data_IF_045502834537
#
_entry.id   IF_045502834537
#
_cell.length_a   1.000
_cell.length_b   1.000
_cell.length_c   1.000
_cell.angle_alpha   90.00
_cell.angle_beta   90.00
_cell.angle_gamma   90.00
#
_symmetry.space_group_name_H-M   'P 1'
#
loop_
_entity.id
_entity.type
_entity.pdbx_description
1 polymer ?
#
# COMPACT_ATOMS: atom_id res chain seq x y z
N UNK A 1 2.80 4.18 13.90
CA UNK A 1 3.13 3.21 15.58
C UNK A 1 3.34 3.79 16.12
N UNK A 2 3.30 4.65 16.92
CA UNK A 2 3.77 5.98 18.05
C UNK A 2 4.39 4.54 19.15
N UNK A 3 5.41 4.71 19.22
CA UNK A 3 6.07 4.07 20.74
C UNK A 3 5.46 4.53 21.86
N UNK A 4 4.59 3.08 22.66
CA UNK A 4 3.96 3.24 23.46
C UNK A 4 5.12 3.48 24.81
N UNK A 5 4.18 4.06 26.24
CA UNK A 5 4.87 4.69 27.42
C UNK A 5 5.70 3.50 27.85
N UNK A 6 5.27 1.96 27.97
CA UNK A 6 5.91 0.84 28.34
C UNK A 6 7.11 0.12 27.49
N UNK A 7 7.37 0.89 26.17
CA UNK A 7 8.82 0.75 25.39
C UNK A 7 8.12 0.62 24.02
N UNK A 8 8.89 0.71 23.38
CA UNK A 8 8.88 0.02 21.99
C UNK A 8 8.10 -1.68 21.52
N UNK A 9 7.40 -1.52 20.45
CA UNK A 9 6.70 -2.74 20.41
C UNK A 9 7.13 -3.95 20.23
N UNK A 10 8.59 -4.29 19.27
CA UNK A 10 9.88 -5.01 19.37
C UNK A 10 10.99 -3.88 18.89
N UNK A 11 12.41 -4.73 19.03
CA UNK A 11 13.64 -4.29 19.11
C UNK A 11 13.99 -5.64 18.02
N UNK A 12 15.10 -5.15 17.45
CA UNK A 12 16.10 -6.13 16.83
C UNK A 12 16.92 -6.30 17.87
N UNK A 13 17.86 -7.13 18.01
CA UNK A 13 19.41 -7.49 18.28
C UNK A 13 19.97 -6.60 17.32
N UNK A 14 21.62 -6.04 17.65
CA UNK A 14 22.18 -5.78 16.75
C UNK A 14 22.97 -6.70 15.55
N UNK A 15 22.84 -8.03 15.92
CA UNK A 15 23.10 -8.66 14.69
C UNK A 15 22.04 -8.91 13.83
N UNK A 16 20.36 -9.05 14.32
CA UNK A 16 19.19 -9.03 13.44
C UNK A 16 19.10 -7.10 12.64
N UNK A 17 19.44 -6.42 13.42
CA UNK A 17 19.29 -5.12 12.56
C UNK A 17 20.50 -5.13 11.53
N UNK A 18 21.89 -5.26 11.84
CA UNK A 18 22.72 -5.37 10.88
C UNK A 18 22.52 -6.40 9.35
N UNK A 19 22.12 -7.36 9.34
CA UNK A 19 21.07 -8.64 8.52
C UNK A 19 19.80 -7.96 8.09
N UNK A 20 19.42 -7.14 8.98
CA UNK A 20 17.60 -5.79 8.17
C UNK A 20 18.33 -5.09 7.58
N UNK A 21 19.43 -4.53 7.57
CA UNK A 21 20.23 -3.19 7.13
C UNK A 21 20.70 -3.51 5.98
N UNK A 22 21.59 -4.60 5.94
CA UNK A 22 22.38 -5.53 4.68
C UNK A 22 21.20 -5.51 3.66
N UNK A 23 19.92 -5.99 3.83
CA UNK A 23 18.88 -6.99 3.19
C UNK A 23 18.19 -5.45 2.43
N UNK A 24 17.96 -3.97 3.37
CA UNK A 24 17.21 -2.85 3.19
C UNK A 24 17.96 -2.03 3.49
N UNK A 25 19.34 -1.56 2.93
CA UNK A 25 19.78 0.06 3.17
C UNK A 25 19.02 0.93 3.65
N UNK A 26 17.46 1.47 3.14
CA UNK A 26 16.81 2.26 3.47
C UNK A 26 16.02 2.20 5.10
N UNK A 27 16.03 1.65 5.65
CA UNK A 27 16.53 1.24 6.72
C UNK A 27 17.57 2.39 7.79
N UNK A 28 18.23 2.94 7.81
CA UNK A 28 19.26 3.68 8.33
C UNK A 28 19.28 4.67 7.78
N UNK A 29 18.47 5.03 6.31
CA UNK A 29 18.48 6.30 6.01
C UNK A 29 17.86 7.21 6.92
N UNK A 30 18.07 8.50 6.79
CA UNK A 30 17.02 9.68 7.64
C UNK A 30 16.05 9.68 7.22
N UNK A 31 14.93 9.37 8.10
CA UNK A 31 13.65 10.15 7.87
C UNK A 31 12.80 11.38 8.16
N UNK A 32 11.58 11.91 7.91
CA UNK A 32 11.53 12.96 8.69
C UNK A 32 10.68 12.29 10.09
N UNK A 33 10.46 11.16 10.40
CA UNK A 33 10.37 10.53 11.04
C UNK A 33 12.13 9.76 11.95
N UNK A 34 11.80 10.11 14.19
CA UNK A 34 12.82 9.77 14.40
C UNK A 34 12.64 8.51 14.81
N UNK A 35 13.20 7.65 14.58
CA UNK A 35 12.62 6.18 15.24
C UNK A 35 13.68 5.23 16.51
N UNK A 36 12.87 4.86 17.25
CA UNK A 36 13.67 4.25 17.94
C UNK A 36 14.99 3.41 18.31
N UNK A 37 16.11 3.18 18.69
CA UNK A 37 17.18 2.41 17.72
C UNK A 37 16.95 1.01 17.35
N UNK A 38 16.93 0.21 16.62
CA UNK A 38 16.69 -0.94 16.06
C UNK A 38 15.47 -0.99 16.10
N UNK A 39 14.53 -0.18 16.46
CA UNK A 39 12.77 -0.44 16.40
C UNK A 39 12.52 -0.05 15.08
N UNK A 40 10.50 -0.58 14.93
CA UNK A 40 9.89 0.04 13.92
C UNK A 40 8.81 0.95 14.55
N UNK A 41 9.42 1.59 15.94
CA UNK A 41 8.37 2.61 16.48
C UNK A 41 8.87 3.59 16.17
N UNK A 42 8.16 4.97 16.06
CA UNK A 42 8.87 6.45 15.61
C UNK A 42 8.53 7.11 17.11
N UNK A 43 9.69 7.51 17.64
CA UNK A 43 9.58 7.85 18.74
C UNK A 43 9.11 9.44 18.23
N UNK A 44 7.79 9.53 18.70
CA UNK A 44 6.74 11.08 18.34
C UNK A 44 6.46 11.34 19.49
N UNK A 45 6.49 12.63 19.95
CA UNK A 45 5.65 13.37 20.90
C UNK A 45 4.91 13.86 20.35
N UNK A 46 3.56 13.63 20.79
CA UNK A 46 2.13 14.10 20.91
C UNK A 46 1.76 15.40 21.31
N UNK A 47 1.46 16.35 20.16
CA UNK A 47 0.95 17.63 20.44
C UNK A 47 2.91 18.85 19.41
N UNK A 48 3.44 18.27 19.48
CA UNK A 48 4.63 18.87 19.42
C UNK A 48 5.09 18.20 17.48
N UNK A 49 4.99 16.71 17.42
CA UNK A 49 5.50 16.44 16.21
C UNK A 49 4.42 16.66 15.23
N UNK A 50 4.88 16.53 13.95
CA UNK A 50 3.66 16.72 12.50
C UNK A 50 2.31 15.81 12.64
N UNK A 51 1.54 15.87 12.34
CA UNK A 51 0.57 15.03 12.39
C UNK A 51 1.02 13.94 10.92
N UNK A 52 0.43 13.05 11.35
CA UNK A 52 0.27 11.33 10.21
C UNK A 52 -0.61 11.69 8.86
N UNK A 53 0.55 11.91 7.70
CA UNK A 53 -0.50 11.71 6.78
C UNK A 53 -0.18 9.96 5.83
N UNK A 54 -1.52 9.46 5.01
CA UNK A 54 -0.89 8.04 4.35
C UNK A 54 -0.01 7.54 4.15
N UNK A 55 0.88 8.13 3.77
CA UNK A 55 2.49 7.93 3.26
C UNK A 55 3.32 7.40 4.69
N UNK A 56 3.29 8.29 5.34
CA UNK A 56 3.89 8.34 6.67
C UNK A 56 3.43 7.06 7.62
N UNK A 57 2.10 6.60 7.49
CA UNK A 57 1.59 5.50 8.34
C UNK A 57 2.39 4.10 7.36
N UNK A 58 2.00 4.06 6.20
CA UNK A 58 2.31 3.32 5.17
C UNK A 58 3.90 2.88 5.30
N UNK A 59 5.19 4.02 5.23
CA UNK A 59 6.16 3.90 5.76
C UNK A 59 6.37 2.88 6.59
N UNK A 60 5.71 3.29 7.82
CA UNK A 60 5.97 2.81 9.22
C UNK A 60 5.73 1.58 9.32
N UNK A 61 4.69 1.02 8.64
CA UNK A 61 4.08 -0.26 8.20
C UNK A 61 5.04 -1.36 7.74
N UNK A 62 5.71 -0.40 6.53
CA UNK A 62 6.71 -1.15 5.24
C UNK A 62 7.79 -1.51 6.05
N UNK A 63 7.96 -0.61 7.05
CA UNK A 63 9.40 -1.04 8.26
C UNK A 63 9.86 -1.67 9.13
N UNK A 64 8.06 -1.99 9.92
CA UNK A 64 7.91 -3.15 10.60
C UNK A 64 8.16 -4.33 10.04
N UNK A 65 7.05 -4.57 8.11
CA UNK A 65 7.24 -5.82 7.47
C UNK A 65 8.51 -6.30 7.42
N UNK A 66 9.36 -4.76 6.98
CA UNK A 66 10.79 -5.47 6.95
C UNK A 66 11.95 -6.02 7.84
N UNK A 67 11.38 -5.31 8.68
CA UNK A 67 12.61 -5.73 10.18
C UNK A 67 11.55 -7.15 10.99
N UNK A 68 10.58 -7.11 10.92
CA UNK A 68 9.67 -8.13 11.09
C UNK A 68 9.86 -9.98 10.56
N UNK A 69 10.70 -9.67 9.22
CA UNK A 69 11.58 -10.87 8.76
C UNK A 69 12.64 -11.32 9.36
N UNK A 70 13.52 -10.81 10.20
CA UNK A 70 14.55 -11.12 10.86
C UNK A 70 14.41 -11.04 13.00
N UNK A 71 13.12 -10.65 13.19
CA UNK A 71 13.26 -11.17 14.57
C UNK A 71 12.87 -12.84 14.74
N UNK A 72 13.91 -12.83 15.18
CA UNK A 72 13.78 -14.65 15.55
C UNK A 72 12.41 -15.29 16.22
N UNK A 73 12.07 -14.33 17.43
CA UNK A 73 10.49 -15.12 17.97
C UNK A 73 9.30 -14.59 17.26
N UNK A 74 8.97 -13.31 17.06
CA UNK A 74 8.02 -12.93 16.26
C UNK A 74 7.97 -13.77 14.74
N UNK A 75 8.98 -13.99 14.25
CA UNK A 75 8.78 -14.36 12.70
C UNK A 75 8.30 -16.11 12.81
N UNK A 76 8.32 -16.77 13.92
CA UNK A 76 7.56 -17.88 14.05
C UNK A 76 6.08 -17.34 14.25
N UNK A 77 5.48 -16.32 14.83
CA UNK A 77 3.91 -15.75 15.27
C UNK A 77 3.15 -15.86 14.26
N UNK A 78 2.10 -15.94 14.19
CA UNK A 78 0.44 -15.56 13.57
C UNK A 78 0.92 -14.11 14.31
N UNK A 79 0.71 -12.47 13.69
CA UNK A 79 0.65 -11.37 14.12
C UNK A 79 -0.89 -10.66 13.36
N UNK A 80 -1.18 -10.39 14.50
CA UNK A 80 -3.13 -10.03 13.67
C UNK A 80 -2.37 -8.28 14.33
N UNK A 81 -2.88 -7.23 13.17
CA UNK A 81 -2.58 -5.61 13.31
C UNK A 81 -4.34 -5.72 13.76
N UNK A 82 -4.29 -4.87 14.90
CA UNK A 82 -5.78 -4.49 15.50
C UNK A 82 -5.59 -2.46 15.06
N UNK A 83 -6.15 -1.60 13.86
CA UNK A 83 -6.05 -0.67 13.86
C UNK A 83 -7.34 0.33 14.11
N UNK A 84 -7.39 1.20 14.43
CA UNK A 84 -8.64 2.41 14.19
C UNK A 84 -9.45 2.56 13.29
N UNK A 85 -10.50 3.18 13.27
CA UNK A 85 -11.16 3.28 12.12
C UNK A 85 -10.89 4.77 11.93
N UNK A 86 -9.48 5.28 11.83
CA UNK A 86 -9.05 6.93 11.31
C UNK A 86 -9.32 6.89 9.64
N UNK A 87 -9.26 7.98 9.28
CA UNK A 87 -9.60 8.08 7.88
C UNK A 87 -8.54 7.67 7.44
N UNK A 88 -6.77 8.16 7.85
CA UNK A 88 -5.61 7.60 7.18
C UNK A 88 -5.76 5.74 7.11
N UNK A 89 -6.34 5.04 8.29
CA UNK A 89 -6.02 3.46 8.46
C UNK A 89 -6.72 2.89 7.51
N UNK A 90 -8.17 3.68 6.82
CA UNK A 90 -9.39 2.79 5.86
C UNK A 90 -9.47 3.63 4.74
N UNK A 91 -8.19 4.74 4.39
CA UNK A 91 -7.81 4.76 3.05
C UNK A 91 -7.24 3.79 1.78
N UNK A 92 -8.12 3.11 1.16
CA UNK A 92 -8.14 2.41 -0.15
C UNK A 92 -7.28 2.61 -1.32
N UNK A 93 -5.94 2.20 -1.20
CA UNK A 93 -4.90 2.51 -2.45
C UNK A 93 -4.78 1.11 -3.23
N UNK A 94 -5.07 1.13 -4.00
CA UNK A 94 -5.08 0.10 -5.18
C UNK A 94 -3.44 -0.21 -6.13
N UNK A 95 -2.56 -0.43 -5.82
CA UNK A 95 -1.22 -0.52 -6.80
C UNK A 95 -1.70 -1.27 -7.63
N UNK A 96 -1.28 -0.37 -8.95
CA UNK A 96 -1.58 -0.75 -10.23
C UNK A 96 -0.60 -1.88 -10.93
N UNK A 97 0.69 -1.94 -9.80
CA UNK A 97 1.56 -3.25 -10.22
C UNK A 97 1.27 -4.50 -9.86
N UNK A 98 -0.51 -4.25 -9.27
CA UNK A 98 -1.23 -5.76 -8.95
C UNK A 98 -1.73 -6.27 -10.21
N UNK A 99 -2.14 -5.23 -11.09
CA UNK A 99 -2.95 -5.40 -12.30
C UNK A 99 -2.32 -5.83 -13.59
N UNK A 100 -2.61 -6.95 -14.38
CA UNK A 100 -2.20 -7.45 -15.43
C UNK A 100 -3.12 -6.62 -16.48
N UNK A 101 -2.35 -6.72 -17.73
CA UNK A 101 -2.82 -5.78 -18.79
C UNK A 101 -4.17 -6.07 -19.66
N UNK A 102 -4.33 -7.17 -19.71
CA UNK A 102 -5.35 -7.50 -20.74
C UNK A 102 -6.77 -8.70 -19.87
N UNK A 103 -7.70 -8.95 -20.60
CA UNK A 103 -8.90 -9.78 -20.08
C UNK A 103 -8.45 -11.12 -19.13
N UNK A 104 -8.61 -11.75 -18.35
CA UNK A 104 -8.42 -12.60 -17.47
C UNK A 104 -6.91 -12.77 -17.09
N UNK A 105 -6.52 -12.01 -16.47
CA UNK A 105 -4.93 -11.42 -16.22
C UNK A 105 -5.12 -11.09 -14.97
N UNK A 106 -4.08 -11.09 -14.29
CA UNK A 106 -3.81 -10.54 -12.56
C UNK A 106 -5.22 -9.32 -12.06
N UNK A 107 -5.62 -9.34 -11.30
CA UNK A 107 -6.61 -8.24 -11.15
C UNK A 107 -6.54 -8.98 -9.24
N UNK A 108 -5.88 -8.07 -8.23
CA UNK A 108 -5.64 -7.88 -6.74
C UNK A 108 -7.78 -7.63 -6.38
N UNK A 109 -8.01 -7.00 -7.10
CA UNK A 109 -9.15 -6.27 -6.49
C UNK A 109 -10.70 -6.69 -6.67
N UNK A 110 -11.81 -6.81 -6.11
CA UNK A 110 -12.89 -7.24 -6.75
C UNK A 110 -13.73 -5.71 -7.72
N UNK A 111 -13.64 -4.94 -6.85
CA UNK A 111 -13.98 -4.04 -7.50
C UNK A 111 -12.55 -2.79 -6.72
N UNK A 112 -13.05 -1.31 -7.58
CA UNK A 112 -12.34 -0.37 -6.90
C UNK A 112 -13.72 0.76 -6.64
N UNK A 113 -13.67 1.43 -5.09
CA UNK A 113 -14.45 2.17 -5.01
C UNK A 113 -14.03 3.56 -5.39
N UNK A 114 -14.09 4.53 -6.06
CA UNK A 114 -13.46 5.88 -6.02
C UNK A 114 -14.66 7.68 -5.97
N UNK A 115 -14.48 8.11 -5.95
CA UNK A 115 -15.13 9.38 -6.63
C UNK A 115 -14.32 10.52 -7.41
N UNK A 116 -15.68 10.68 -8.41
CA UNK A 116 -15.28 11.26 -9.46
C UNK A 116 -14.88 12.36 -9.85
N UNK A 117 -14.72 13.48 -10.66
CA UNK A 117 -14.34 14.66 -10.45
C UNK A 117 -15.36 15.33 -10.17
N UNK A 118 -16.49 15.13 -10.42
CA UNK A 118 -18.17 16.16 -9.62
C UNK A 118 -18.52 15.65 -8.11
N UNK A 119 -17.38 14.69 -7.50
CA UNK A 119 -17.81 14.31 -6.01
C UNK A 119 -18.76 13.19 -5.79
N UNK A 120 -19.00 12.45 -7.14
CA UNK A 120 -20.03 11.69 -6.95
C UNK A 120 -19.47 10.28 -6.53
N UNK A 121 -19.64 9.44 -5.23
CA UNK A 121 -18.93 8.10 -5.15
C UNK A 121 -19.40 7.48 -6.41
N UNK A 122 -18.07 6.31 -6.79
CA UNK A 122 -18.48 5.24 -8.41
C UNK A 122 -18.05 4.43 -7.56
N UNK A 123 -18.14 2.66 -8.09
CA UNK A 123 -17.91 1.43 -8.16
C UNK A 123 -17.46 0.98 -9.72
N UNK A 124 -16.24 0.89 -9.77
CA UNK A 124 -15.71 0.19 -10.65
C UNK A 124 -15.51 -1.38 -10.63
N UNK A 125 -16.04 -2.17 -11.20
CA UNK A 125 -16.33 -3.45 -11.19
C UNK A 125 -15.11 -4.26 -11.82
N UNK A 126 -13.97 -5.10 -11.29
CA UNK A 126 -12.54 -5.20 -12.10
C UNK A 126 -12.99 -6.57 -12.48
N UNK A 127 -14.28 -7.20 -12.71
CA UNK A 127 -15.13 -8.83 -12.65
C UNK A 127 -16.28 -8.49 -14.26
N UNK A 128 -15.96 -8.83 -15.40
CA UNK A 128 -16.84 -8.93 -16.04
C UNK A 128 -18.27 -9.86 -15.11
N UNK A 129 -19.15 -9.03 -15.45
CA UNK A 129 -20.74 -9.66 -14.46
C UNK A 129 -21.60 -10.49 -16.21
N UNK A 130 -21.06 -9.85 -17.49
CA UNK A 130 -22.63 -10.49 -18.35
C UNK A 130 -21.35 -10.55 -19.76
N UNK A 131 -21.64 -11.17 -20.30
CA UNK A 131 -21.01 -11.60 -21.23
C UNK A 131 -20.38 -12.96 -21.81
N UNK A 132 -20.05 -13.25 -22.82
CA UNK A 132 -18.66 -14.42 -23.15
C UNK A 132 -17.80 -14.40 -22.18
N UNK A 133 -17.44 -13.05 -21.38
CA UNK A 133 -16.09 -12.76 -20.60
C UNK A 133 -16.58 -13.14 -18.87
N UNK A 134 -17.83 -13.63 -18.75
CA UNK A 134 -18.53 -13.68 -17.43
C UNK A 134 -17.51 -14.39 -16.18
N UNK A 135 -17.39 -13.45 -15.22
CA UNK A 135 -16.30 -13.68 -13.88
C UNK A 135 -14.70 -13.95 -14.35
N UNK A 136 -14.40 -13.74 -15.31
CA UNK A 136 -13.31 -13.21 -15.99
C UNK A 136 -12.63 -11.80 -15.58
N UNK A 137 -11.44 -11.80 -14.88
CA UNK A 137 -10.87 -10.56 -14.68
C UNK A 137 -10.93 -9.23 -15.77
N UNK A 138 -10.89 -8.05 -15.17
CA UNK A 138 -10.92 -7.21 -16.25
C UNK A 138 -8.84 -6.48 -16.06
N UNK A 139 -8.44 -6.57 -16.93
CA UNK A 139 -7.19 -5.78 -17.09
C UNK A 139 -6.81 -4.29 -17.22
N UNK A 140 -5.71 -3.68 -16.96
CA UNK A 140 -5.80 -2.18 -16.98
C UNK A 140 -6.55 -1.89 -17.98
N UNK A 141 -6.58 -2.52 -19.68
CA UNK A 141 -6.64 -1.96 -20.78
C UNK A 141 -8.44 -2.17 -20.46
N UNK A 142 -8.41 -2.91 -19.91
CA UNK A 142 -10.26 -2.83 -20.24
C UNK A 142 -11.25 -2.11 -18.86
N UNK A 143 -10.14 -1.92 -18.07
CA UNK A 143 -10.45 -0.73 -16.80
C UNK A 143 -10.42 0.47 -17.68
N UNK A 144 -9.44 0.88 -18.58
CA UNK A 144 -9.18 2.27 -19.23
C UNK A 144 -10.35 2.50 -19.62
N UNK A 145 -10.59 1.55 -20.92
CA UNK A 145 -11.80 1.75 -21.90
C UNK A 145 -13.40 1.97 -20.77
N UNK A 146 -13.64 1.42 -19.53
CA UNK A 146 -14.98 1.49 -18.66
C UNK A 146 -15.16 2.61 -18.31
N UNK A 147 -13.49 3.20 -18.04
CA UNK A 147 -13.28 5.00 -17.46
C UNK A 147 -13.02 6.01 -18.54
N UNK A 148 -13.46 5.44 -19.62
CA UNK A 148 -13.30 6.33 -20.70
C UNK A 148 -12.05 7.23 -21.16
N UNK A 149 -11.22 6.63 -20.22
CA UNK A 149 -10.00 7.25 -20.96
C UNK A 149 -9.16 6.78 -22.24
N UNK A 150 -8.90 7.39 -23.15
CA UNK A 150 -8.00 7.53 -24.36
C UNK A 150 -6.96 6.55 -24.16
N UNK A 151 -7.44 5.49 -24.94
CA UNK A 151 -6.26 4.21 -25.08
C UNK A 151 -5.94 3.87 -26.63
N UNK A 152 -4.95 3.54 -26.70
CA UNK A 152 -4.48 2.77 -27.70
C UNK A 152 -4.13 1.21 -27.55
N UNK A 153 -4.57 0.48 -28.49
CA UNK A 153 -4.74 -0.71 -28.30
C UNK A 153 -3.14 -1.44 -28.14
N UNK A 154 -2.53 -0.94 -28.23
CA UNK A 154 -1.07 -1.46 -28.65
C UNK A 154 -0.14 -0.95 -27.49
N UNK A 155 -0.83 0.42 -26.85
CA UNK A 155 -0.22 0.72 -25.36
C UNK A 155 0.21 -0.15 -24.25
N UNK A 156 1.72 -0.63 -23.41
CA UNK A 156 2.32 -1.35 -23.10
C UNK A 156 1.68 -1.37 -21.83
N UNK A 157 2.10 -2.60 -20.95
CA UNK A 157 1.38 -2.39 -19.59
C UNK A 157 1.68 -0.94 -18.42
N UNK A 158 2.96 -0.46 -18.67
CA UNK A 158 3.65 0.51 -17.92
C UNK A 158 3.16 1.69 -18.62
N UNK A 159 2.59 1.62 -19.76
CA UNK A 159 2.20 2.80 -20.02
C UNK A 159 1.01 3.17 -19.81
N UNK A 160 -0.19 1.94 -19.44
CA UNK A 160 -1.14 1.93 -19.08
C UNK A 160 -1.22 2.07 -17.64
N UNK A 161 -0.45 2.16 -17.11
CA UNK A 161 -0.22 2.15 -15.60
C UNK A 161 -0.04 3.29 -15.50
N UNK A 162 1.09 4.31 -16.12
CA UNK A 162 1.42 5.37 -16.01
C UNK A 162 0.35 6.54 -15.93
N UNK A 163 -0.52 6.03 -17.57
CA UNK A 163 -1.82 6.98 -17.62
C UNK A 163 -2.84 6.99 -16.39
N UNK A 164 -2.89 5.65 -15.66
CA UNK A 164 -4.06 5.18 -15.14
C UNK A 164 -3.96 5.96 -13.26
N UNK A 165 -2.62 5.99 -13.27
CA UNK A 165 -2.30 6.42 -12.06
C UNK A 165 -2.57 7.89 -11.22
N UNK A 166 -3.30 8.82 -12.46
CA UNK A 166 -3.66 10.01 -12.37
C UNK A 166 -4.85 10.20 -12.64
N UNK A 167 -5.50 9.12 -12.79
CA UNK A 167 -6.78 8.96 -12.71
C UNK A 167 -7.51 8.41 -11.15
N UNK A 168 -8.81 9.48 -10.79
CA UNK A 168 -9.34 9.10 -9.35
C UNK A 168 -9.79 7.79 -9.07
N UNK A 169 -9.85 6.66 -9.82
CA UNK A 169 -9.96 5.39 -9.37
C UNK A 169 -8.43 4.86 -8.38
N UNK A 170 -7.30 5.53 -8.95
CA UNK A 170 -6.19 4.68 -8.86
C UNK A 170 -5.11 5.82 -8.36
N UNK A 171 -5.72 7.11 -8.50
CA UNK A 171 -5.10 8.35 -7.49
C UNK A 171 -5.13 8.59 -6.38
N UNK A 172 -4.30 8.03 -5.21
CA UNK A 172 -4.38 8.90 -3.77
C UNK A 172 -3.07 9.53 -4.16
#
# INVERSE_FOLDING_TARGET
MVQHPSGPFFELTATEYQDAVAKFPKLNEQSDLSYTERGACASIVVGRDAYFDNSTVLYQFERMFKMLQFHSELKKCAIEFVVDNGRTHTARSYCLNGFGRGKNTRCPVKAIDYTDANGKKKTLQCYHRTGKFKKQSKGLLQIALELKVTTDSDLKLNELKALLSNHPAFAN
#
